data_IF_872335490511
#
_entry.id   IF_872335490511
#
_cell.length_a   1.000
_cell.length_b   1.000
_cell.length_c   1.000
_cell.angle_alpha   90.00
_cell.angle_beta   90.00
_cell.angle_gamma   90.00
#
_symmetry.space_group_name_H-M   'P 1'
#
loop_
_entity.id
_entity.type
_entity.pdbx_description
1 polymer ?
#
# COMPACT_ATOMS: atom_id res chain seq x y z
N UNK A 1 -4.55 -1.37 -31.48
CA UNK A 1 -4.41 -0.54 -32.59
C UNK A 1 -5.38 -0.67 -33.76
N UNK A 2 -5.94 0.49 -33.35
CA UNK A 2 -6.76 0.37 -35.12
C UNK A 2 -6.59 1.63 -35.61
N UNK A 3 -5.78 1.95 -37.07
CA UNK A 3 -6.03 2.95 -37.11
C UNK A 3 -7.05 3.27 -38.39
N UNK A 4 -7.71 4.32 -38.49
CA UNK A 4 -8.93 4.70 -39.54
C UNK A 4 -8.76 6.05 -40.08
N UNK A 5 -7.94 5.78 -41.05
CA UNK A 5 -7.50 7.23 -41.92
C UNK A 5 -9.33 7.97 -42.13
N UNK A 6 -9.00 8.95 -42.12
CA UNK A 6 -10.10 9.93 -43.01
C UNK A 6 -9.29 11.41 -43.47
N UNK A 7 -10.37 12.08 -44.44
CA UNK A 7 -10.06 12.42 -45.62
C UNK A 7 -10.26 13.92 -45.32
N UNK A 8 -9.56 14.96 -46.28
CA UNK A 8 -9.31 16.53 -46.06
C UNK A 8 -11.28 16.66 -46.27
N UNK A 9 -11.26 17.95 -45.08
CA UNK A 9 -11.33 19.47 -45.49
C UNK A 9 -12.01 20.13 -44.43
N UNK A 10 -12.50 21.83 -44.56
CA UNK A 10 -11.28 22.57 -44.72
C UNK A 10 -11.43 23.55 -43.78
N UNK A 11 -10.60 24.46 -43.28
CA UNK A 11 -10.02 25.91 -42.75
C UNK A 11 -11.37 26.14 -41.87
N UNK A 12 -11.42 26.39 -40.37
CA UNK A 12 -12.00 27.27 -39.32
C UNK A 12 -10.99 27.54 -38.34
N UNK A 13 -11.17 29.07 -38.31
CA UNK A 13 -10.51 29.92 -37.84
C UNK A 13 -9.79 29.23 -36.64
N UNK A 14 -8.84 29.51 -35.87
CA UNK A 14 -7.85 29.37 -34.51
C UNK A 14 -8.77 30.78 -33.78
N UNK A 15 -9.64 30.05 -32.67
CA UNK A 15 -9.56 31.12 -31.73
C UNK A 15 -8.34 30.52 -31.22
N UNK A 16 -7.96 31.58 -30.62
CA UNK A 16 -6.93 31.64 -29.50
C UNK A 16 -6.93 30.38 -28.14
N UNK A 17 -6.59 29.77 -27.67
CA UNK A 17 -7.18 28.71 -26.51
C UNK A 17 -5.35 28.35 -26.26
N UNK A 18 -5.58 29.68 -25.19
CA UNK A 18 -4.08 29.67 -24.75
C UNK A 18 -3.69 28.40 -24.18
N UNK A 19 -3.19 27.76 -25.20
CA UNK A 19 -1.75 26.19 -24.38
C UNK A 19 -1.34 26.77 -22.99
N UNK A 20 -1.80 26.74 -21.56
CA UNK A 20 -1.08 26.37 -20.71
C UNK A 20 -1.17 25.15 -20.44
N UNK A 21 -0.75 23.73 -21.50
CA UNK A 21 0.30 22.88 -21.46
C UNK A 21 1.03 22.92 -19.96
N UNK A 22 0.70 22.50 -18.80
CA UNK A 22 1.15 22.14 -17.60
C UNK A 22 1.97 21.45 -17.66
N UNK A 23 3.06 21.94 -17.58
CA UNK A 23 4.70 21.19 -18.21
C UNK A 23 4.34 20.27 -16.98
N UNK A 24 4.51 18.81 -17.95
CA UNK A 24 4.22 17.82 -17.29
C UNK A 24 5.64 17.54 -15.92
N UNK A 25 6.29 18.00 -16.13
CA UNK A 25 7.74 18.08 -15.35
C UNK A 25 7.85 18.55 -14.08
N UNK A 26 6.49 19.70 -13.84
CA UNK A 26 6.39 20.57 -12.60
C UNK A 26 5.45 19.93 -11.52
N UNK A 27 5.09 18.76 -11.99
CA UNK A 27 3.41 18.87 -11.47
C UNK A 27 4.16 17.11 -10.29
N UNK A 28 3.67 17.91 -8.67
CA UNK A 28 4.22 17.46 -7.85
C UNK A 28 3.58 16.00 -7.69
N UNK A 29 2.34 15.46 -8.09
CA UNK A 29 1.37 14.60 -7.98
C UNK A 29 2.22 13.39 -8.95
N UNK A 30 2.37 13.78 -10.47
CA UNK A 30 3.37 12.78 -11.35
C UNK A 30 4.73 12.40 -10.81
N UNK A 31 5.18 13.90 -10.52
CA UNK A 31 7.12 13.40 -9.80
C UNK A 31 6.65 12.56 -8.86
N UNK A 32 5.82 12.40 -7.50
CA UNK A 32 5.36 11.12 -6.52
C UNK A 32 5.36 10.35 -7.61
N UNK A 33 4.58 9.57 -7.81
CA UNK A 33 3.92 8.63 -8.87
C UNK A 33 5.86 8.07 -9.89
N UNK A 34 6.00 9.24 -10.31
CA UNK A 34 6.92 7.93 -11.35
C UNK A 34 8.11 8.02 -10.19
N UNK A 35 8.92 8.68 -9.04
CA UNK A 35 9.52 8.52 -8.20
C UNK A 35 9.25 7.17 -7.20
N UNK A 36 7.89 7.12 -6.91
CA UNK A 36 8.07 5.79 -5.72
C UNK A 36 8.92 4.24 -6.77
N UNK A 37 9.31 3.61 -5.22
CA UNK A 37 9.59 2.30 -5.61
C UNK A 37 9.16 1.96 -4.21
N UNK A 38 9.46 0.40 -4.75
CA UNK A 38 9.22 -0.67 -3.80
C UNK A 38 11.02 -0.84 -2.59
N UNK A 39 10.48 0.05 -1.69
CA UNK A 39 11.54 0.15 -0.85
C UNK A 39 12.02 -0.87 0.05
N UNK A 40 12.55 -1.87 0.81
CA UNK A 40 12.93 -3.17 1.12
C UNK A 40 14.29 -3.18 2.22
N UNK A 41 14.39 -1.64 2.82
CA UNK A 41 15.68 -1.81 3.17
C UNK A 41 15.17 -0.46 4.31
N UNK A 42 14.95 -0.01 5.58
CA UNK A 42 14.04 0.93 6.39
C UNK A 42 15.30 1.30 7.22
N UNK A 43 15.11 2.00 8.01
CA UNK A 43 15.67 2.52 9.10
C UNK A 43 15.45 2.20 10.45
N UNK A 44 15.63 1.75 11.34
CA UNK A 44 15.20 1.06 12.71
C UNK A 44 13.97 1.83 13.51
N UNK A 45 13.96 3.29 12.91
CA UNK A 45 13.21 4.01 13.65
C UNK A 45 11.75 3.79 13.00
N UNK A 46 10.63 3.82 14.08
CA UNK A 46 9.11 3.68 13.54
C UNK A 46 8.39 5.08 12.70
N UNK A 47 7.70 5.17 12.35
CA UNK A 47 7.13 6.51 11.23
C UNK A 47 6.41 6.78 12.14
N UNK A 48 6.55 8.16 12.37
CA UNK A 48 6.34 9.13 13.55
C UNK A 48 4.63 9.10 13.75
N UNK A 49 4.13 9.26 14.73
CA UNK A 49 2.65 9.44 14.58
C UNK A 49 1.93 10.41 13.76
N UNK A 50 2.39 11.39 14.33
CA UNK A 50 1.56 12.23 12.66
C UNK A 50 1.69 12.25 11.45
N UNK A 51 2.50 11.74 10.76
CA UNK A 51 3.16 11.11 9.73
C UNK A 51 2.01 10.11 9.24
N UNK A 52 2.01 8.88 10.15
CA UNK A 52 0.68 7.91 10.07
C UNK A 52 -0.31 8.11 9.86
N UNK A 53 -0.65 8.95 10.53
CA UNK A 53 -2.27 9.68 10.74
C UNK A 53 -2.32 10.18 9.53
N UNK A 54 -1.91 11.11 8.81
CA UNK A 54 -1.51 11.63 7.78
C UNK A 54 -1.63 11.00 6.43
N UNK A 55 -0.89 9.75 6.51
CA UNK A 55 -1.09 8.40 4.96
C UNK A 55 -2.30 7.75 5.20
N UNK A 56 -2.65 7.93 6.68
CA UNK A 56 -4.10 6.81 6.95
C UNK A 56 -5.15 7.84 6.38
N UNK A 57 -5.26 8.89 6.59
CA UNK A 57 -6.16 10.13 5.97
C UNK A 57 -6.06 10.30 4.68
N UNK A 58 -5.27 9.98 4.16
CA UNK A 58 -4.99 10.14 2.94
C UNK A 58 -5.70 8.84 2.05
N UNK A 59 -5.03 7.81 3.09
CA UNK A 59 -5.61 6.49 2.37
C UNK A 59 -7.23 6.34 2.20
N UNK A 60 -7.78 6.92 3.39
CA UNK A 60 -9.38 6.83 3.41
C UNK A 60 -10.21 7.34 2.43
N UNK A 61 -9.20 8.73 1.77
CA UNK A 61 -9.87 9.04 0.81
C UNK A 61 -9.75 8.77 -0.50
N UNK A 62 -9.64 8.07 -0.72
CA UNK A 62 -9.49 6.65 -1.86
C UNK A 62 -11.25 6.64 -2.63
N UNK A 63 -11.22 6.70 -3.61
CA UNK A 63 -12.81 6.54 -3.81
C UNK A 63 -12.87 4.86 -3.70
N UNK A 64 -13.77 5.15 -3.25
CA UNK A 64 -14.61 3.25 -3.23
C UNK A 64 -16.31 3.09 -3.91
N UNK A 65 -16.18 2.06 -4.15
CA UNK A 65 -17.75 1.29 -4.51
C UNK A 65 -18.68 1.90 -4.08
N UNK A 66 -20.08 2.62 -3.83
CA UNK A 66 -20.90 2.97 -3.47
C UNK A 66 -20.82 3.63 -2.25
N UNK A 67 -19.47 4.60 -2.14
CA UNK A 67 -18.89 4.47 0.22
C UNK A 67 -19.32 3.70 0.65
N UNK A 68 -19.02 2.42 0.72
CA UNK A 68 -19.05 1.35 1.26
C UNK A 68 -18.13 1.33 1.99
N UNK A 69 -16.31 1.70 1.96
CA UNK A 69 -15.29 2.05 2.62
C UNK A 69 -14.78 0.38 3.28
N UNK A 70 -15.20 -0.29 2.73
CA UNK A 70 -15.31 -2.00 2.97
C UNK A 70 -14.06 -2.39 2.82
N UNK A 71 -12.57 -1.53 3.97
CA UNK A 71 -11.49 -1.86 4.29
C UNK A 71 -11.65 -1.46 5.58
N UNK A 72 -10.31 -2.35 6.17
CA UNK A 72 -10.08 -1.76 7.75
C UNK A 72 -8.35 -1.74 7.42
N UNK A 73 -7.80 -0.83 8.39
CA UNK A 73 -6.23 -0.68 8.52
C UNK A 73 -6.16 -1.32 10.04
N UNK A 74 -4.62 -1.91 10.21
CA UNK A 74 -4.52 -1.75 11.52
C UNK A 74 -2.75 -1.10 11.31
N UNK A 75 -2.55 -0.72 11.88
CA UNK A 75 -0.68 -0.33 12.02
C UNK A 75 -0.53 -0.70 13.34
N UNK A 76 1.10 -1.33 13.33
CA UNK A 76 1.66 -2.11 14.24
C UNK A 76 3.14 -1.73 13.82
N UNK A 77 3.63 -1.05 15.09
CA UNK A 77 4.94 -0.17 15.29
C UNK A 77 5.57 -0.95 16.76
N UNK A 78 4.53 -2.22 17.15
CA UNK A 78 5.13 -2.46 18.54
C UNK A 78 5.96 -4.18 18.16
N UNK A 79 7.47 -3.85 18.66
CA UNK A 79 8.48 -4.58 17.75
C UNK A 79 8.58 -5.64 18.63
N UNK A 80 7.63 -6.03 20.19
CA UNK A 80 7.51 -7.16 20.18
C UNK A 80 6.40 -8.29 19.53
N UNK A 81 5.19 -7.56 19.27
CA UNK A 81 4.40 -8.30 18.38
C UNK A 81 5.51 -9.10 16.78
N UNK A 82 6.17 -7.69 16.06
CA UNK A 82 6.69 -8.21 15.17
C UNK A 82 7.75 -9.34 15.51
N UNK A 83 8.90 -8.95 16.47
CA UNK A 83 9.23 -10.10 16.97
C UNK A 83 8.90 -11.66 17.07
N UNK A 84 8.25 -11.52 18.29
CA UNK A 84 7.33 -12.57 18.32
C UNK A 84 6.98 -13.48 17.64
N UNK A 85 5.88 -12.66 16.08
CA UNK A 85 5.63 -13.44 14.96
C UNK A 85 6.73 -13.94 14.41
N UNK A 86 7.90 -13.07 13.83
CA UNK A 86 9.10 -13.16 13.10
C UNK A 86 9.65 -15.18 13.66
N UNK A 87 9.85 -15.06 15.08
CA UNK A 87 10.30 -16.13 15.88
C UNK A 87 9.37 -17.55 15.04
N UNK A 88 8.31 -17.71 15.15
CA UNK A 88 7.11 -18.46 14.53
C UNK A 88 7.87 -18.41 12.90
N UNK A 89 8.09 -17.14 12.40
CA UNK A 89 8.53 -17.54 10.93
C UNK A 89 9.10 -18.52 10.81
N UNK A 90 10.49 -17.71 11.37
CA UNK A 90 11.71 -18.69 11.16
C UNK A 90 12.01 -20.08 11.58
N UNK A 91 11.05 -20.56 12.71
CA UNK A 91 10.78 -21.87 13.10
C UNK A 91 10.13 -22.94 11.47
N UNK A 92 8.76 -22.12 10.94
CA UNK A 92 8.48 -22.86 9.98
C UNK A 92 9.27 -22.24 8.90
N UNK A 93 9.94 -21.53 8.58
CA UNK A 93 10.83 -21.16 7.13
C UNK A 93 12.33 -20.97 7.72
N UNK A 94 12.81 -22.08 8.06
CA UNK A 94 14.60 -22.11 8.59
C UNK A 94 15.25 -21.50 7.21
N UNK A 95 15.24 -22.18 6.07
CA UNK A 95 15.82 -21.20 4.72
C UNK A 95 15.72 -19.67 4.99
N UNK A 96 14.67 -19.34 5.27
CA UNK A 96 14.41 -17.84 4.73
C UNK A 96 15.19 -16.92 6.11
N UNK A 97 15.19 -17.53 7.41
CA UNK A 97 15.94 -17.44 8.39
C UNK A 97 17.11 -16.81 8.23
N UNK A 98 18.06 -17.97 7.28
CA UNK A 98 19.56 -18.09 7.05
C UNK A 98 20.09 -16.62 6.64
N UNK A 99 19.12 -15.95 5.95
CA UNK A 99 19.33 -15.06 4.79
C UNK A 99 20.08 -14.16 5.41
N UNK A 100 21.18 -13.63 4.46
CA UNK A 100 22.15 -12.54 5.11
C UNK A 100 21.66 -11.25 5.86
N UNK A 101 21.51 -10.51 6.79
CA UNK A 101 21.00 -9.43 6.75
C UNK A 101 19.09 -9.60 7.24
N UNK A 102 17.98 -10.50 7.54
CA UNK A 102 16.92 -10.94 7.58
C UNK A 102 16.85 -10.79 9.30
N UNK A 103 16.19 -10.19 9.60
CA UNK A 103 15.55 -9.41 11.31
C UNK A 103 14.07 -9.79 11.20
N UNK A 104 13.36 -9.42 10.06
CA UNK A 104 11.71 -9.55 10.38
C UNK A 104 11.56 -9.98 8.90
N UNK A 105 10.04 -11.01 9.19
CA UNK A 105 9.67 -11.15 7.82
C UNK A 105 9.26 -9.95 7.00
N UNK A 106 9.06 -8.70 7.27
CA UNK A 106 8.58 -7.65 6.78
C UNK A 106 9.55 -6.52 6.08
N UNK A 107 11.07 -7.37 5.83
CA UNK A 107 12.14 -6.77 5.17
C UNK A 107 13.01 -5.75 6.02
N UNK A 108 12.70 -6.03 7.71
CA UNK A 108 13.16 -5.20 8.73
C UNK A 108 12.21 -3.79 8.98
N UNK A 109 11.19 -3.69 8.52
CA UNK A 109 10.43 -2.32 8.33
C UNK A 109 10.09 -2.14 10.03
N UNK A 110 10.36 -1.42 10.79
CA UNK A 110 9.76 -0.92 12.16
C UNK A 110 8.56 -1.01 12.64
N UNK A 111 7.67 -0.33 11.13
CA UNK A 111 6.12 -0.34 11.26
C UNK A 111 5.62 -0.91 10.14
N UNK A 112 4.37 -1.05 10.00
CA UNK A 112 3.88 -2.29 9.32
C UNK A 112 2.02 -2.02 9.09
N UNK A 113 1.63 -1.79 8.41
CA UNK A 113 0.02 -1.41 7.87
C UNK A 113 -0.44 -2.54 7.58
N UNK A 114 -1.29 -3.20 8.12
CA UNK A 114 -1.91 -4.09 7.64
C UNK A 114 -3.12 -3.82 7.26
N UNK A 115 -3.71 -4.66 5.75
CA UNK A 115 -5.08 -4.19 5.43
C UNK A 115 -5.79 -5.57 4.93
N UNK A 116 -7.08 -5.39 5.63
CA UNK A 116 -8.27 -6.15 5.26
C UNK A 116 -9.63 -5.64 4.67
N UNK A 117 -9.83 -6.53 3.93
CA UNK A 117 -10.61 -6.08 3.35
C UNK A 117 -12.78 -7.35 3.85
N UNK A 118 -13.15 -6.81 3.45
CA UNK A 118 -14.92 -7.38 3.59
C UNK A 118 -15.23 -8.14 2.00
N UNK A 119 -15.20 -9.46 2.37
CA UNK A 119 -15.22 -10.29 1.04
C UNK A 119 -16.88 -10.64 0.69
N UNK A 120 -17.37 -10.48 1.61
CA UNK A 120 -19.13 -9.81 1.06
C UNK A 120 -19.07 -9.14 -0.05
N UNK A 121 -18.69 -8.19 -0.04
CA UNK A 121 -18.62 -7.11 -1.08
C UNK A 121 -17.02 -7.36 -2.37
N UNK A 122 -17.93 -7.49 -3.57
CA UNK A 122 -17.27 -7.95 -4.57
C UNK A 122 -15.77 -6.93 -5.05
N UNK A 123 -16.20 -5.75 -5.06
CA UNK A 123 -15.22 -4.63 -4.92
C UNK A 123 -14.13 -4.65 -3.74
N UNK A 124 -14.18 -4.64 -2.62
CA UNK A 124 -13.96 -4.46 -1.57
C UNK A 124 -12.17 -4.42 -1.68
N UNK A 125 -11.39 -5.57 -2.31
CA UNK A 125 -10.11 -5.60 -2.65
C UNK A 125 -9.76 -4.31 -3.65
N UNK A 126 -10.80 -4.03 -4.94
CA UNK A 126 -10.41 -3.22 -5.24
C UNK A 126 -10.30 -1.67 -4.86
N UNK A 127 -11.01 -1.48 -3.85
CA UNK A 127 -11.13 -0.31 -2.76
C UNK A 127 -9.50 -0.63 -2.07
N UNK A 128 -9.72 -1.62 -1.00
CA UNK A 128 -8.69 -2.00 -0.42
C UNK A 128 -7.17 -1.41 -1.80
N UNK A 129 -6.72 -1.52 -2.32
CA UNK A 129 -5.83 -1.33 -3.77
C UNK A 129 -5.73 0.07 -3.63
N UNK A 130 -7.12 1.05 -4.00
CA UNK A 130 -7.15 2.18 -4.25
C UNK A 130 -6.42 2.97 -3.03
N UNK A 131 -7.21 2.56 -1.51
CA UNK A 131 -6.86 2.68 -0.33
C UNK A 131 -5.14 3.10 -0.25
N UNK A 132 -4.71 1.49 -0.29
CA UNK A 132 -3.47 1.73 -0.88
C UNK A 132 -2.42 2.15 -1.30
N UNK A 133 -2.38 2.82 -2.68
CA UNK A 133 -2.07 3.16 -3.31
C UNK A 133 -1.91 4.46 -3.14
N UNK A 134 -2.97 5.40 -2.22
CA UNK A 134 -3.09 6.72 -2.03
C UNK A 134 -2.32 6.54 -0.56
N UNK A 135 -2.13 5.88 0.30
CA UNK A 135 -1.08 5.29 1.33
C UNK A 135 0.06 5.60 0.74
N UNK A 136 0.19 4.81 -0.02
CA UNK A 136 2.00 4.54 -0.56
C UNK A 136 2.21 5.72 -1.41
N UNK A 137 1.33 6.37 -1.97
CA UNK A 137 2.01 8.04 -2.91
C UNK A 137 2.08 9.26 -1.84
N UNK A 138 0.95 9.17 -0.65
CA UNK A 138 1.61 10.09 0.45
C UNK A 138 2.40 9.79 0.69
N UNK A 139 3.07 8.39 1.46
CA UNK A 139 4.60 7.89 2.25
C UNK A 139 5.51 8.52 1.44
N UNK A 140 5.68 8.09 -0.10
CA UNK A 140 6.46 8.57 -0.78
C UNK A 140 6.57 10.35 -0.90
N UNK A 141 5.43 11.08 -0.98
CA UNK A 141 5.84 12.77 -0.70
C UNK A 141 6.30 12.88 0.45
N UNK A 142 6.26 12.14 1.31
CA UNK A 142 7.09 12.80 2.93
C UNK A 142 7.91 11.93 2.95
N UNK A 143 8.42 11.61 2.08
CA UNK A 143 9.87 11.12 1.98
C UNK A 143 10.38 9.39 2.60
N UNK A 144 9.06 8.52 2.84
CA UNK A 144 8.63 7.71 3.56
C UNK A 144 8.86 6.49 2.58
N UNK A 145 9.91 5.48 2.60
CA UNK A 145 9.52 4.35 1.87
C UNK A 145 8.89 3.13 1.83
N UNK A 146 7.86 2.80 0.95
CA UNK A 146 7.03 1.79 1.54
C UNK A 146 7.48 0.89 0.21
N UNK A 147 6.71 -0.41 0.75
CA UNK A 147 6.66 -1.76 0.20
C UNK A 147 5.34 -2.67 0.14
N UNK A 148 4.37 -2.67 -0.60
CA UNK A 148 3.23 -3.82 -0.60
C UNK A 148 3.98 -4.83 -0.34
N UNK A 149 3.59 -5.92 0.40
CA UNK A 149 3.41 -7.14 0.97
C UNK A 149 2.52 -8.40 1.00
N UNK A 150 3.03 -9.59 0.27
CA UNK A 150 1.90 -10.63 0.09
C UNK A 150 2.55 -11.73 0.77
N UNK A 151 3.63 -12.17 0.46
CA UNK A 151 4.54 -13.23 1.33
C UNK A 151 3.92 -13.10 3.25
N UNK A 152 4.34 -12.05 3.74
CA UNK A 152 3.72 -12.16 5.60
C UNK A 152 2.09 -12.26 5.83
N UNK A 153 1.97 -12.05 4.69
CA UNK A 153 0.38 -11.84 4.66
C UNK A 153 -0.33 -13.79 4.55
N UNK A 154 0.36 -14.16 3.69
CA UNK A 154 0.34 -15.35 3.65
C UNK A 154 0.47 -16.72 4.37
N UNK A 155 1.89 -16.11 5.02
CA UNK A 155 2.16 -16.95 6.37
C UNK A 155 1.19 -16.59 7.36
N UNK A 156 0.55 -15.06 7.64
CA UNK A 156 -0.34 -14.78 8.76
C UNK A 156 -1.69 -15.74 8.95
N UNK A 157 -1.92 -15.85 7.37
CA UNK A 157 -2.83 -17.04 7.77
C UNK A 157 -2.54 -18.42 7.77
N UNK A 158 -1.57 -19.10 7.82
CA UNK A 158 -1.29 -20.28 8.65
C UNK A 158 -1.71 -20.43 9.87
N UNK A 159 -2.19 -22.10 10.28
CA UNK A 159 -2.11 -21.99 11.66
C UNK A 159 -1.42 -21.50 12.61
N UNK A 160 0.06 -21.80 12.03
CA UNK A 160 1.07 -21.63 13.10
C UNK A 160 0.99 -19.85 13.56
N UNK A 161 0.30 -18.70 12.93
CA UNK A 161 0.52 -17.28 13.23
C UNK A 161 -1.04 -17.17 13.44
N UNK A 162 -2.50 -18.39 13.06
CA UNK A 162 -3.38 -17.44 13.83
C UNK A 162 -3.88 -16.69 14.84
N UNK A 163 -2.87 -17.04 16.01
CA UNK A 163 -2.83 -15.62 17.12
C UNK A 163 -2.54 -14.71 16.70
N UNK A 164 -2.34 -14.41 16.18
CA UNK A 164 -1.06 -12.61 15.69
C UNK A 164 -2.14 -12.30 14.84
N UNK A 165 -2.38 -13.37 13.81
CA UNK A 165 -3.33 -12.59 12.87
C UNK A 165 -5.02 -12.19 13.65
N UNK A 166 -5.75 -12.85 14.59
CA UNK A 166 -6.30 -12.40 15.92
C UNK A 166 -5.98 -11.34 16.45
N UNK A 167 -4.75 -11.14 17.12
CA UNK A 167 -3.87 -10.08 18.16
C UNK A 167 -4.69 -8.76 16.80
N UNK A 168 -4.67 -8.78 15.40
CA UNK A 168 -4.80 -7.60 14.58
C UNK A 168 -6.44 -7.12 14.88
N UNK A 169 -7.30 -7.96 15.60
CA UNK A 169 -8.90 -7.39 15.60
C UNK A 169 -9.46 -6.68 14.62
N UNK A 170 -9.24 -7.46 13.86
CA UNK A 170 -10.27 -7.11 12.09
C UNK A 170 -11.53 -7.51 12.66
N UNK A 171 -12.92 -6.65 12.09
CA UNK A 171 -14.11 -7.26 12.30
C UNK A 171 -14.53 -8.14 12.17
N UNK A 172 -15.75 -8.59 12.32
CA UNK A 172 -16.26 -10.14 12.07
C UNK A 172 -16.23 -10.20 10.47
N UNK A 173 -16.02 -10.97 9.61
CA UNK A 173 -16.05 -11.46 8.28
C UNK A 173 -14.85 -10.61 7.45
N UNK A 174 -14.20 -9.60 8.10
CA UNK A 174 -12.85 -9.05 7.26
C UNK A 174 -12.24 -10.11 7.15
N UNK A 175 -11.25 -9.95 5.92
CA UNK A 175 -9.81 -10.82 5.21
C UNK A 175 -8.52 -9.98 5.26
N UNK A 176 -7.74 -10.49 6.08
CA UNK A 176 -6.42 -9.86 5.34
C UNK A 176 -5.83 -10.47 4.31
N UNK A 177 -5.79 -8.82 3.72
CA UNK A 177 -5.46 -8.97 2.50
C UNK A 177 -4.26 -9.04 1.41
N UNK A 178 -3.46 -7.54 2.27
CA UNK A 178 -1.80 -7.54 2.37
C UNK A 178 -1.48 -6.94 3.58
N UNK A 179 -0.52 -6.59 2.95
CA UNK A 179 0.45 -5.65 4.29
C UNK A 179 1.16 -4.33 3.41
N UNK A 180 1.55 -3.29 4.09
CA UNK A 180 2.53 -1.87 3.89
C UNK A 180 3.32 -2.51 4.89
N UNK A 181 4.88 -2.31 4.39
CA UNK A 181 5.83 -2.00 5.00
C UNK A 181 6.44 -0.57 4.69
#
# INVERSE_FOLDING_TARGET
LALCGCTSQPSQKETGMSDSIVKVQDNPVIETIMARRSIRKYKPEAVERDKMETILNCGIHAPNGMNKQSWEVRVVDNQDFINELTEIFKKENPKAAERAGFKNMFNNAPTVAFIAYDPRYDMSQIDCGLLGANMILTAQSMGIGSCCLGGPVRFMKSPAAAGYLKKLDFSDGYELLYAIA
#
